data_IF_925868703520
#
_entry.id   IF_925868703520
#
_cell.length_a   1.000
_cell.length_b   1.000
_cell.length_c   1.000
_cell.angle_alpha   90.00
_cell.angle_beta   90.00
_cell.angle_gamma   90.00
#
_symmetry.space_group_name_H-M   'P 1'
#
loop_
_entity.id
_entity.type
_entity.pdbx_description
1 polymer ?
#
# COMPACT_ATOMS: atom_id res chain seq x y z
N UNK A 1 5.91 22.09 13.93
CA UNK A 1 4.57 22.92 12.94
C UNK A 1 5.35 24.10 12.18
N UNK A 2 6.30 24.67 12.88
CA UNK A 2 7.08 25.95 11.97
C UNK A 2 7.48 25.63 10.62
N UNK A 3 8.38 24.70 10.47
CA UNK A 3 9.42 24.47 9.37
C UNK A 3 8.26 24.02 8.17
N UNK A 4 6.80 23.11 8.44
CA UNK A 4 6.42 22.70 6.96
C UNK A 4 5.86 23.93 6.37
N UNK A 5 5.14 24.65 7.05
CA UNK A 5 5.01 26.15 6.54
C UNK A 5 6.23 27.36 5.91
N UNK A 6 7.22 26.89 6.02
CA UNK A 6 8.72 27.89 5.59
C UNK A 6 8.73 26.78 3.90
N UNK A 7 8.58 25.63 4.36
CA UNK A 7 9.10 24.64 2.82
C UNK A 7 8.04 25.47 2.22
N UNK A 8 6.39 25.34 2.29
CA UNK A 8 5.41 24.72 1.89
C UNK A 8 5.92 26.21 0.90
N UNK A 9 6.23 27.33 1.31
CA UNK A 9 5.94 28.55 1.34
C UNK A 9 7.48 29.35 0.55
N UNK A 10 8.23 28.73 0.55
CA UNK A 10 9.40 28.55 -0.34
C UNK A 10 9.23 27.84 -1.63
N UNK A 11 9.03 27.09 -1.66
CA UNK A 11 8.49 25.96 -2.63
C UNK A 11 7.29 26.97 -3.96
N UNK A 12 6.08 27.65 -3.17
CA UNK A 12 5.37 28.69 -3.52
C UNK A 12 6.17 29.69 -4.22
N UNK A 13 6.94 30.27 -3.63
CA UNK A 13 7.68 31.67 -4.40
C UNK A 13 8.41 31.04 -5.36
N UNK A 14 9.37 30.07 -5.44
CA UNK A 14 9.91 29.97 -6.48
C UNK A 14 9.28 29.21 -7.75
N UNK A 15 7.83 29.04 -7.91
CA UNK A 15 7.14 29.19 -8.69
C UNK A 15 6.51 30.40 -9.29
N UNK A 16 5.97 30.41 -11.05
CA UNK A 16 5.34 31.60 -11.15
C UNK A 16 3.84 32.13 -10.47
N UNK A 17 4.17 33.63 -10.68
CA UNK A 17 2.77 34.19 -9.61
C UNK A 17 1.70 33.77 -10.37
N UNK A 18 1.13 33.23 -11.74
CA UNK A 18 -0.08 32.20 -12.45
C UNK A 18 -0.35 30.88 -11.83
N UNK A 19 1.11 30.44 -11.30
CA UNK A 19 0.66 28.76 -10.91
C UNK A 19 0.59 28.53 -9.48
N UNK A 20 1.58 29.95 -8.76
CA UNK A 20 1.56 29.60 -7.40
C UNK A 20 0.06 28.69 -6.56
N UNK A 21 -1.26 28.99 -7.20
CA UNK A 21 -2.39 28.29 -6.77
C UNK A 21 -2.00 26.86 -7.00
N UNK A 22 -1.79 26.67 -8.02
CA UNK A 22 -1.25 24.92 -8.23
C UNK A 22 -0.33 24.48 -7.66
N UNK A 23 1.06 25.10 -7.30
CA UNK A 23 1.85 24.43 -6.74
C UNK A 23 1.44 24.35 -5.29
N UNK A 24 0.37 25.61 -4.63
CA UNK A 24 -0.14 24.99 -3.41
C UNK A 24 -0.99 23.28 -3.37
N UNK A 25 -1.63 22.89 -4.42
CA UNK A 25 -2.50 21.90 -4.43
C UNK A 25 -1.36 20.80 -4.71
N UNK A 26 -0.40 21.18 -5.55
CA UNK A 26 0.51 19.58 -5.42
C UNK A 26 1.27 19.58 -4.44
N UNK A 27 1.48 20.62 -3.64
CA UNK A 27 2.56 20.40 -2.30
C UNK A 27 1.55 19.92 -1.39
N UNK A 28 -0.10 20.05 -1.15
CA UNK A 28 -0.89 19.40 -0.46
C UNK A 28 -1.24 18.15 -0.68
N UNK A 29 -1.46 17.34 -2.04
CA UNK A 29 -1.98 16.09 -2.74
C UNK A 29 -0.48 15.16 -2.52
N UNK A 30 0.68 15.82 -2.77
CA UNK A 30 1.97 14.64 -2.06
C UNK A 30 1.87 14.77 -0.63
N UNK A 31 1.22 15.59 0.57
CA UNK A 31 1.58 15.41 1.35
C UNK A 31 0.89 14.38 1.96
N UNK A 32 -0.97 14.47 1.45
CA UNK A 32 -1.83 13.87 1.75
C UNK A 32 -1.90 12.53 1.43
N UNK A 33 -1.34 12.13 0.47
CA UNK A 33 -1.21 11.00 -0.64
C UNK A 33 -0.13 10.00 0.76
N UNK A 34 1.26 10.65 1.21
CA UNK A 34 2.07 10.09 2.01
C UNK A 34 1.42 10.02 3.05
N UNK A 35 0.60 10.58 3.81
CA UNK A 35 -0.12 10.61 5.16
C UNK A 35 -1.70 9.28 4.89
N UNK A 36 -1.97 9.62 3.73
CA UNK A 36 -3.13 8.17 4.07
C UNK A 36 -2.40 7.06 3.66
N UNK A 37 -1.27 7.19 3.18
CA UNK A 37 -0.31 5.68 2.64
C UNK A 37 -0.02 5.20 4.20
N UNK A 38 0.68 6.19 4.83
CA UNK A 38 1.16 5.35 6.35
C UNK A 38 0.10 5.50 7.20
N UNK A 39 -1.01 6.21 6.96
CA UNK A 39 -2.21 5.87 8.47
C UNK A 39 -2.83 4.71 7.63
N UNK A 40 -2.88 4.34 6.29
CA UNK A 40 -3.49 3.06 5.72
C UNK A 40 -2.51 1.80 5.91
N UNK A 41 -1.38 1.69 5.99
CA UNK A 41 -0.61 0.68 6.83
C UNK A 41 -0.87 0.31 8.12
N UNK A 42 -0.20 1.79 8.80
CA UNK A 42 -0.72 0.96 10.61
C UNK A 42 -2.06 0.68 10.85
N UNK A 43 -3.31 0.96 9.78
CA UNK A 43 -4.88 0.06 10.28
C UNK A 43 -4.51 -1.33 9.48
N UNK A 44 -3.70 -1.71 7.98
CA UNK A 44 -3.35 -2.61 7.69
C UNK A 44 -2.90 -3.22 8.51
N UNK A 45 -1.48 -3.07 9.60
CA UNK A 45 -0.93 -3.83 10.44
C UNK A 45 -2.09 -4.18 11.64
N UNK A 46 -2.85 -3.02 11.78
CA UNK A 46 -3.60 -3.87 12.93
C UNK A 46 -4.97 -4.67 12.93
N UNK A 47 -4.85 -4.78 11.37
CA UNK A 47 -6.03 -5.93 10.86
C UNK A 47 -5.09 -7.11 11.05
N UNK A 48 -4.11 -6.90 10.83
CA UNK A 48 -2.95 -8.43 10.31
C UNK A 48 -2.86 -8.91 11.93
N UNK A 49 -2.60 -8.08 12.68
CA UNK A 49 -1.62 -8.59 14.32
C UNK A 49 -3.44 -9.47 14.73
N UNK A 50 -5.34 -8.78 14.46
CA UNK A 50 -6.11 -9.25 15.34
C UNK A 50 -6.49 -10.12 14.79
N UNK A 51 -5.99 -10.62 13.07
CA UNK A 51 -6.30 -11.80 12.33
C UNK A 51 -5.44 -12.65 13.06
N UNK A 52 -4.17 -12.49 12.53
CA UNK A 52 -2.87 -13.55 13.28
C UNK A 52 -3.21 -13.96 14.46
N UNK A 53 -3.50 -13.45 15.67
CA UNK A 53 -4.06 -13.77 17.29
C UNK A 53 -4.89 -14.40 17.16
N UNK A 54 -6.18 -14.12 16.49
CA UNK A 54 -7.36 -15.10 16.50
C UNK A 54 -6.78 -16.26 16.10
N UNK A 55 -6.15 -16.48 14.54
CA UNK A 55 -5.80 -17.95 13.96
C UNK A 55 -4.89 -18.60 15.12
N UNK A 56 -3.96 -18.12 15.34
CA UNK A 56 -2.98 -18.73 16.14
C UNK A 56 -3.51 -19.26 17.87
N UNK A 57 -4.54 -18.31 18.44
CA UNK A 57 -4.87 -18.43 19.42
C UNK A 57 -6.07 -19.95 19.25
N UNK A 58 -6.71 -20.05 18.44
CA UNK A 58 -7.73 -20.97 18.15
C UNK A 58 -7.25 -22.30 17.73
N UNK A 59 -5.45 -21.97 17.52
CA UNK A 59 -4.50 -23.47 16.97
C UNK A 59 -4.12 -23.91 18.66
N UNK A 60 -4.16 -23.30 19.72
CA UNK A 60 -3.77 -22.62 20.79
C UNK A 60 -2.08 -22.76 20.54
N UNK A 61 -1.42 -21.86 20.21
CA UNK A 61 -0.26 -21.51 19.75
C UNK A 61 0.09 -20.54 21.15
N UNK A 62 1.37 -21.14 21.94
CA UNK A 62 1.57 -20.60 23.43
C UNK A 62 2.45 -19.06 22.44
N UNK A 63 1.81 -18.09 23.52
CA UNK A 63 2.11 -16.87 23.06
C UNK A 63 1.79 -16.12 21.66
N UNK A 64 0.09 -16.55 21.33
CA UNK A 64 -0.10 -16.50 19.82
C UNK A 64 0.10 -14.42 19.89
N UNK A 65 -0.40 -14.11 20.65
CA UNK A 65 -0.43 -12.06 20.27
C UNK A 65 1.10 -12.10 20.46
N UNK A 66 2.20 -12.40 20.88
CA UNK A 66 3.68 -11.95 20.46
C UNK A 66 3.72 -12.21 19.41
N UNK A 67 3.32 -13.23 18.29
CA UNK A 67 3.72 -13.81 17.07
C UNK A 67 3.15 -13.28 16.47
N UNK A 68 1.57 -12.77 16.72
CA UNK A 68 1.06 -12.13 15.70
C UNK A 68 1.42 -10.42 15.81
N UNK A 69 1.95 -9.91 17.05
CA UNK A 69 2.35 -8.64 16.73
C UNK A 69 3.97 -8.43 16.03
N UNK A 70 4.49 -9.67 16.50
CA UNK A 70 5.75 -9.98 15.60
C UNK A 70 5.42 -10.16 14.04
N UNK A 71 4.72 -11.03 13.44
CA UNK A 71 4.15 -11.33 11.91
C UNK A 71 3.53 -9.61 11.49
N UNK A 72 2.88 -9.03 11.83
CA UNK A 72 2.51 -7.83 11.51
C UNK A 72 3.72 -6.45 11.32
N UNK A 73 4.73 -7.11 12.29
CA UNK A 73 5.96 -5.89 12.47
C UNK A 73 6.75 -6.28 11.09
N UNK A 74 6.92 -7.25 10.94
CA UNK A 74 7.66 -7.90 9.97
C UNK A 74 7.17 -7.40 8.64
N UNK A 75 5.80 -7.23 8.43
CA UNK A 75 4.80 -7.04 7.47
C UNK A 75 4.71 -5.55 7.00
N UNK A 76 5.69 -4.41 7.65
CA UNK A 76 6.18 -3.19 7.20
C UNK A 76 7.14 -3.16 6.20
N UNK A 77 7.41 -4.28 6.23
CA UNK A 77 8.68 -4.09 4.60
C UNK A 77 7.86 -5.55 3.65
N UNK A 78 7.31 -4.23 2.42
CA UNK A 78 6.77 -5.27 1.80
C UNK A 78 7.16 -6.07 1.29
N UNK A 79 6.90 -7.95 0.82
CA UNK A 79 7.52 -8.79 0.11
C UNK A 79 7.85 -9.35 1.61
N UNK A 80 9.09 -9.16 2.21
CA UNK A 80 9.96 -9.58 3.21
C UNK A 80 9.55 -9.86 4.15
N UNK A 81 8.42 -9.37 5.41
CA UNK A 81 7.39 -9.37 6.00
C UNK A 81 7.09 -10.57 5.73
N UNK A 82 6.28 -11.52 4.74
CA UNK A 82 5.69 -12.46 4.45
C UNK A 82 6.21 -13.51 5.13
N UNK A 83 7.40 -13.65 4.14
CA UNK A 83 8.47 -14.73 4.38
C UNK A 83 8.93 -15.22 5.85
N UNK A 84 9.38 -13.95 5.94
CA UNK A 84 10.01 -14.06 7.83
C UNK A 84 9.46 -14.35 8.38
N UNK A 85 8.03 -13.81 8.58
CA UNK A 85 7.35 -13.65 9.99
C UNK A 85 6.95 -15.36 9.67
N UNK A 86 6.45 -15.77 9.03
CA UNK A 86 5.86 -17.37 8.82
C UNK A 86 6.85 -18.16 9.19
N UNK A 87 8.46 -18.06 8.36
CA UNK A 87 9.14 -18.75 8.78
C UNK A 87 9.65 -18.91 10.45
N UNK A 88 9.72 -17.50 10.85
CA UNK A 88 9.88 -17.48 12.38
C UNK A 88 9.14 -18.36 13.05
N UNK A 89 7.50 -18.05 13.34
CA UNK A 89 6.44 -19.14 13.96
C UNK A 89 7.16 -20.05 13.98
N UNK A 90 6.80 -21.03 12.68
CA UNK A 90 7.06 -21.94 12.47
C UNK A 90 8.06 -22.54 12.94
N UNK A 91 9.63 -21.82 12.89
CA UNK A 91 11.04 -22.29 13.93
C UNK A 91 10.67 -22.31 15.16
N UNK A 92 9.48 -21.28 15.54
CA UNK A 92 9.50 -21.19 16.98
C UNK A 92 8.81 -22.38 17.52
N UNK A 93 7.42 -22.44 16.96
CA UNK A 93 6.48 -23.69 17.20
C UNK A 93 7.27 -24.86 16.94
N UNK A 94 8.06 -25.19 16.30
CA UNK A 94 8.59 -26.76 15.94
C UNK A 94 9.74 -26.78 17.08
N UNK A 95 10.62 -25.74 17.77
CA UNK A 95 11.72 -26.02 18.71
C UNK A 95 10.69 -25.90 20.24
N UNK A 96 9.34 -25.62 20.44
CA UNK A 96 8.66 -25.51 20.89
C UNK A 96 7.98 -26.91 21.26
N UNK A 97 8.22 -27.98 20.37
CA UNK A 97 7.27 -29.60 20.66
C UNK A 97 5.93 -29.13 20.12
N UNK A 98 6.11 -28.42 19.03
CA UNK A 98 4.66 -28.85 18.09
C UNK A 98 4.48 -29.51 17.23
N UNK A 99 3.48 -30.18 17.39
CA UNK A 99 3.24 -31.40 16.45
C UNK A 99 3.37 -31.11 14.96
N UNK A 100 3.39 -31.79 13.77
CA UNK A 100 2.87 -31.73 12.44
C UNK A 100 1.62 -31.02 12.46
N UNK A 101 0.24 -31.53 13.47
CA UNK A 101 -1.07 -30.77 12.85
C UNK A 101 -0.61 -29.46 12.78
N UNK A 102 -0.37 -29.24 14.58
CA UNK A 102 -0.21 -27.62 14.53
C UNK A 102 0.80 -26.45 13.72
N UNK A 103 1.94 -27.36 12.92
CA UNK A 103 2.36 -26.12 12.14
C UNK A 103 1.69 -26.51 10.96
N UNK A 104 1.18 -27.16 10.55
CA UNK A 104 0.54 -26.96 9.41
C UNK A 104 -0.89 -26.09 9.49
N UNK A 105 -0.89 -26.28 10.32
CA UNK A 105 -2.53 -25.50 11.12
C UNK A 105 -1.53 -23.89 11.02
N UNK A 106 -0.55 -23.31 11.38
CA UNK A 106 0.31 -21.95 11.49
C UNK A 106 0.40 -22.06 9.95
N UNK A 107 0.52 -22.86 9.28
CA UNK A 107 1.03 -22.50 7.88
C UNK A 107 -0.18 -21.92 7.13
N UNK A 108 -1.32 -22.70 7.44
CA UNK A 108 -2.83 -22.32 6.87
C UNK A 108 -3.35 -21.29 7.18
N UNK A 109 -3.43 -21.19 8.34
CA UNK A 109 -3.82 -19.65 9.09
C UNK A 109 -2.85 -18.18 8.58
N UNK A 110 -1.46 -18.47 8.18
CA UNK A 110 -0.68 -17.72 7.89
C UNK A 110 -1.01 -17.49 6.53
N UNK A 111 -1.42 -18.77 5.59
CA UNK A 111 -2.05 -18.61 3.97
C UNK A 111 -3.31 -17.91 3.92
N UNK A 112 -4.87 -18.49 4.90
CA UNK A 112 -5.36 -17.73 4.95
C UNK A 112 -5.43 -16.02 4.98
N UNK A 113 -4.55 -15.47 6.21
CA UNK A 113 -4.52 -14.03 6.56
C UNK A 113 -3.96 -13.47 5.51
N UNK A 114 -3.24 -14.33 4.94
CA UNK A 114 -1.86 -13.85 3.17
C UNK A 114 -3.15 -13.46 1.98
N UNK A 115 -4.19 -13.88 1.79
CA UNK A 115 -5.06 -14.17 0.80
C UNK A 115 -5.95 -13.32 1.06
N UNK A 116 -6.77 -12.83 2.29
CA UNK A 116 -7.28 -11.66 2.50
C UNK A 116 -6.44 -10.43 2.88
N UNK A 117 -5.57 -10.64 2.92
CA UNK A 117 -4.23 -9.46 2.81
C UNK A 117 -4.25 -8.72 1.39
N UNK A 118 -3.78 -9.82 0.98
CA UNK A 118 -3.27 -9.14 -0.87
C UNK A 118 -4.68 -9.08 -1.75
N UNK A 119 -5.79 -9.88 -1.38
CA UNK A 119 -7.15 -9.39 -2.34
C UNK A 119 -7.87 -8.49 -1.28
N UNK A 120 -7.75 -7.96 -0.24
CA UNK A 120 -8.78 -7.41 0.33
C UNK A 120 -8.53 -5.92 1.14
N UNK A 121 -7.45 -6.33 1.88
CA UNK A 121 -6.81 -5.34 2.65
C UNK A 121 -6.06 -3.78 1.57
N UNK A 122 -4.94 -4.89 0.91
CA UNK A 122 -4.34 -4.15 0.21
C UNK A 122 -4.79 -3.00 -0.99
N UNK A 123 -5.64 -3.98 -1.52
CA UNK A 123 -6.00 -2.87 -3.06
C UNK A 123 -7.34 -1.50 -1.62
N UNK A 124 -8.36 -2.01 -0.67
CA UNK A 124 -8.84 -1.46 -0.06
C UNK A 124 -8.34 -0.18 0.54
N UNK A 125 -6.66 0.07 0.87
CA UNK A 125 -6.27 0.93 2.15
C UNK A 125 -5.17 1.45 1.29
N UNK A 126 -4.14 0.38 0.18
CA UNK A 126 -3.10 1.01 -0.46
C UNK A 126 -3.27 1.17 -2.08
N UNK A 127 -3.94 0.26 -2.04
CA UNK A 127 -4.25 0.39 -4.11
C UNK A 127 -5.11 2.21 -4.14
N UNK A 128 -5.95 2.12 -3.48
CA UNK A 128 -6.63 3.35 -3.17
C UNK A 128 -6.07 4.88 -3.56
N UNK A 129 -4.96 4.91 -3.02
CA UNK A 129 -3.83 6.01 -2.35
C UNK A 129 -2.58 6.23 -3.52
N UNK A 130 -2.53 4.92 -4.44
CA UNK A 130 -1.19 5.15 -5.16
C UNK A 130 -1.21 4.63 -6.16
N UNK A 131 -1.87 5.50 -7.03
CA UNK A 131 -2.43 4.81 -8.45
C UNK A 131 -0.80 4.71 -9.45
N UNK A 132 -0.23 3.52 -9.07
CA UNK A 132 1.42 3.21 -9.47
C UNK A 132 1.49 2.31 -10.06
N UNK A 133 2.02 2.03 -11.48
CA UNK A 133 2.02 0.60 -11.90
C UNK A 133 2.82 -0.42 -11.48
N UNK A 134 2.92 -1.67 -11.64
CA UNK A 134 3.61 -2.45 -10.90
C UNK A 134 4.96 -2.52 -10.94
N UNK A 135 5.32 -2.42 -11.95
CA UNK A 135 6.73 -2.46 -12.60
C UNK A 135 7.54 -1.67 -11.92
N UNK A 136 7.14 -0.06 -12.28
CA UNK A 136 7.61 1.50 -11.40
C UNK A 136 7.77 0.98 -9.85
N UNK A 137 6.40 0.13 -8.92
CA UNK A 137 6.50 0.16 -7.58
C UNK A 137 7.97 -0.51 -7.31
N UNK A 138 8.04 -2.03 -8.08
CA UNK A 138 9.08 -2.65 -8.04
C UNK A 138 10.63 -2.14 -7.80
N UNK A 139 10.56 -0.89 -8.96
CA UNK A 139 12.33 -0.57 -9.48
C UNK A 139 12.06 0.47 -8.13
N UNK A 140 10.93 1.19 -7.29
CA UNK A 140 11.28 2.33 -6.41
C UNK A 140 11.53 1.23 -5.53
N UNK A 141 10.90 0.26 -5.05
CA UNK A 141 11.60 -0.60 -3.56
C UNK A 141 12.92 -0.95 -4.20
N UNK A 142 13.30 -1.48 -5.01
CA UNK A 142 14.92 -1.62 -5.07
C UNK A 142 15.54 -0.66 -5.34
N UNK A 143 15.64 0.64 -5.77
CA UNK A 143 16.04 1.57 -5.90
C UNK A 143 16.05 2.25 -3.84
N UNK A 144 15.24 2.03 -3.33
CA UNK A 144 14.77 2.51 -2.01
C UNK A 144 15.86 1.41 -0.93
N UNK A 145 16.19 -0.31 -1.40
CA UNK A 145 16.40 -0.67 -0.54
C UNK A 145 18.31 -0.44 -0.63
N UNK A 146 18.76 -0.15 -2.38
CA UNK A 146 19.83 0.48 -2.90
C UNK A 146 20.28 1.63 -2.20
N UNK A 147 19.54 2.81 -1.35
CA UNK A 147 19.67 4.00 -1.56
C UNK A 147 20.38 4.02 0.39
N UNK A 148 19.32 2.91 1.38
CA UNK A 148 19.05 3.04 2.31
C UNK A 148 18.16 1.68 2.95
N UNK A 149 18.31 0.87 2.47
CA UNK A 149 18.08 -0.83 2.58
C UNK A 149 16.69 -0.62 3.54
N UNK A 150 16.04 -0.74 4.45
CA UNK A 150 14.50 -1.33 4.91
C UNK A 150 13.78 -0.23 4.87
N UNK A 151 14.42 0.90 5.55
CA UNK A 151 14.26 2.10 5.27
C UNK A 151 13.85 3.11 4.05
N UNK A 152 14.57 2.51 3.48
CA UNK A 152 14.31 3.26 2.00
C UNK A 152 12.93 2.13 1.38
N UNK A 153 12.80 1.10 1.64
CA UNK A 153 12.08 0.21 1.16
C UNK A 153 10.62 0.79 1.40
N UNK A 154 10.52 1.18 2.68
CA UNK A 154 9.59 1.38 3.62
C UNK A 154 8.83 2.77 3.17
N UNK A 155 9.82 3.52 2.78
CA UNK A 155 9.17 4.92 2.02
C UNK A 155 9.05 5.15 0.68
N UNK A 156 9.77 4.35 0.23
CA UNK A 156 9.87 4.15 -1.38
C UNK A 156 8.30 4.33 -2.19
N UNK A 157 7.25 3.65 -1.83
CA UNK A 157 6.23 3.53 -2.48
C UNK A 157 5.09 5.52 -2.15
N UNK A 158 5.46 5.67 -0.86
CA UNK A 158 4.85 7.27 -0.85
C UNK A 158 5.81 8.06 -1.57
N UNK A 159 6.94 7.69 -1.67
CA UNK A 159 7.95 9.05 -2.67
C UNK A 159 7.52 9.34 -4.00
N UNK A 160 7.50 7.52 -4.21
CA UNK A 160 7.48 7.66 -5.78
C UNK A 160 5.74 8.12 -6.46
N UNK A 161 4.96 8.58 -5.66
CA UNK A 161 4.02 8.58 -5.39
C UNK A 161 3.85 10.08 -5.44
N UNK A 162 4.08 10.86 -4.57
CA UNK A 162 4.73 12.36 -4.64
C UNK A 162 5.71 12.72 -5.83
N UNK A 163 6.11 11.89 -6.56
CA UNK A 163 7.18 12.43 -7.58
C UNK A 163 6.20 12.13 -8.50
N UNK A 164 5.16 11.26 -8.74
CA UNK A 164 4.19 11.38 -9.54
C UNK A 164 3.73 12.47 -9.85
N UNK A 165 2.70 12.99 -9.18
CA UNK A 165 2.43 14.18 -8.34
C UNK A 165 2.32 14.84 -9.21
N UNK A 166 4.45 15.21 -9.07
CA UNK A 166 5.14 16.42 -9.49
C UNK A 166 5.04 16.35 -10.94
N UNK A 167 5.47 15.12 -11.36
CA UNK A 167 5.40 14.67 -12.69
C UNK A 167 4.46 15.01 -13.41
N UNK A 168 3.01 15.27 -13.36
CA UNK A 168 1.83 15.88 -13.73
C UNK A 168 1.56 16.72 -13.64
N UNK A 169 2.05 17.37 -12.83
CA UNK A 169 1.98 19.00 -12.89
C UNK A 169 2.66 19.98 -13.84
N UNK A 170 4.26 19.41 -14.03
CA UNK A 170 4.88 20.01 -14.78
C UNK A 170 4.74 19.28 -16.16
N UNK A 171 4.37 20.36 -17.18
CA UNK A 171 3.92 20.06 -19.06
C UNK A 171 5.10 18.80 -19.27
N UNK A 172 6.28 19.61 -19.12
CA UNK A 172 7.31 18.71 -19.64
C UNK A 172 8.05 17.22 -18.80
N UNK A 173 7.44 17.18 -17.75
CA UNK A 173 7.39 16.35 -17.33
C UNK A 173 6.15 14.91 -17.21
N UNK A 174 5.31 15.34 -18.04
CA UNK A 174 3.65 14.74 -17.46
C UNK A 174 4.02 13.06 -18.98
N UNK A 175 5.42 13.16 -20.04
CA UNK A 175 5.17 11.65 -20.23
C UNK A 175 6.00 10.51 -18.64
N UNK A 176 6.43 11.18 -18.05
CA UNK A 176 7.26 10.21 -17.31
C UNK A 176 6.13 10.19 -16.07
N UNK A 177 5.43 10.99 -15.82
CA UNK A 177 3.95 10.99 -15.01
C UNK A 177 3.06 10.00 -15.99
N UNK A 178 2.66 9.44 -17.19
CA UNK A 178 2.50 8.17 -17.67
C UNK A 178 3.11 7.45 -17.49
N UNK A 179 4.31 7.39 -17.66
CA UNK A 179 5.03 5.66 -17.63
C UNK A 179 4.87 5.29 -16.07
N UNK A 180 5.24 6.08 -14.84
CA UNK A 180 5.26 5.89 -13.73
C UNK A 180 3.69 5.54 -13.23
N UNK A 181 2.29 6.18 -14.08
CA UNK A 181 0.72 5.40 -13.40
C UNK A 181 0.85 4.30 -14.09
N UNK A 182 -0.41 3.96 -13.50
CA UNK A 182 -1.29 3.00 -13.69
C UNK A 182 -1.89 2.78 -15.39
N UNK A 183 -1.49 1.89 -16.12
CA UNK A 183 -2.23 2.06 -17.30
C UNK A 183 -3.54 2.18 -17.20
N UNK A 184 -4.37 3.11 -17.30
CA UNK A 184 -6.27 2.74 -17.57
C UNK A 184 -6.51 1.97 -18.60
N UNK A 185 -6.71 1.08 -18.46
CA UNK A 185 -6.70 -0.22 -19.41
C UNK A 185 -8.28 0.63 -19.76
N UNK A 186 -9.03 1.19 -20.17
CA UNK A 186 -9.92 1.98 -21.12
C UNK A 186 -10.99 1.00 -20.88
N UNK A 187 -12.13 0.31 -19.50
CA UNK A 187 -13.42 -0.49 -19.89
C UNK A 187 -13.87 0.58 -20.99
N UNK A 188 -13.85 0.25 -21.96
CA UNK A 188 -14.71 0.31 -22.79
C UNK A 188 -15.96 -0.31 -22.60
N UNK A 189 -17.15 0.36 -21.72
CA UNK A 189 -18.17 -0.18 -21.45
C UNK A 189 -19.16 -0.85 -22.61
N UNK A 190 -18.76 -1.81 -22.99
CA UNK A 190 -19.61 -2.41 -24.06
C UNK A 190 -21.02 -1.69 -24.22
N UNK A 191 -20.89 -1.31 -26.23
CA UNK A 191 -22.29 0.16 -26.46
C UNK A 191 -23.45 -0.82 -26.05
N UNK A 192 -23.44 -2.33 -25.87
CA UNK A 192 -24.52 -3.13 -24.95
C UNK A 192 -25.69 -2.44 -23.91
N UNK A 193 -24.09 -2.21 -22.92
CA UNK A 193 -24.98 -2.04 -21.41
C UNK A 193 -24.88 -0.59 -21.64
N UNK A 194 -24.68 0.61 -22.17
CA UNK A 194 -24.86 2.07 -22.75
C UNK A 194 -26.50 2.00 -23.40
N UNK A 195 -26.74 0.72 -24.34
CA UNK A 195 -27.55 0.55 -24.75
C UNK A 195 -29.25 -0.23 -23.72
N UNK A 196 -28.79 -0.92 -23.01
CA UNK A 196 -29.73 -1.72 -22.03
C UNK A 196 -30.13 -0.53 -21.28
N UNK A 197 -28.92 0.35 -20.14
CA UNK A 197 -29.30 0.95 -19.33
C UNK A 197 -29.94 2.21 -19.80
N UNK A 198 -30.25 2.47 -21.31
CA UNK A 198 -31.00 3.71 -21.64
C UNK A 198 -32.26 3.62 -21.97
N UNK A 199 -32.56 1.94 -22.45
CA UNK A 199 -34.02 0.85 -22.44
C UNK A 199 -34.69 1.47 -21.12
N UNK A 200 -33.78 0.79 -20.26
CA UNK A 200 -34.43 0.72 -18.91
C UNK A 200 -35.00 1.99 -18.37
N UNK A 201 -33.98 2.85 -17.91
CA UNK A 201 -34.17 4.29 -17.89
C UNK A 201 -35.66 4.85 -18.79
N UNK A 202 -36.12 4.82 -19.58
CA UNK A 202 -36.72 4.95 -20.99
C UNK A 202 -38.17 4.40 -20.42
N UNK A 203 -38.40 3.37 -19.54
CA UNK A 203 -39.41 2.50 -19.18
C UNK A 203 -40.16 2.41 -18.09
N UNK A 204 -38.89 3.32 -17.05
CA UNK A 204 -39.50 3.85 -15.31
C UNK A 204 -39.68 4.96 -15.23
N UNK A 205 -39.49 6.22 -16.61
CA UNK A 205 -39.65 7.63 -16.66
C UNK A 205 -41.01 7.25 -18.09
#
# INVERSE_FOLDING_TARGET
>A
MFYRNHIKKFLIRISPPSQQKEMGQVIHKASRVSQNYLFGLTKMIGFLWVMYWIGFSILGVKNALFFAILCGLLEIIPFIGNITGTTLTLLVAAVNGAGVPMLAGIAATYGVVQLIQGWVLEPLIVGSQVKINPFTTILALVIGDLIWGIPGIFIAIPLIAMFKIVCNHVESLKPYGFLIGEIEIIKKEPVLIKKIKKTIKKLID
#
